data_IF_376046433915
#
_entry.id   IF_376046433915
#
_cell.length_a   1.000
_cell.length_b   1.000
_cell.length_c   1.000
_cell.angle_alpha   90.00
_cell.angle_beta   90.00
_cell.angle_gamma   90.00
#
_symmetry.space_group_name_H-M   'P 1'
#
loop_
_entity.id
_entity.type
_entity.pdbx_description
1 polymer ?
#
# COMPACT_ATOMS: atom_id res chain seq x y z
N UNK A 1 6.57 -0.79 -44.42
CA UNK A 1 6.00 -0.23 -43.02
C UNK A 1 6.13 1.20 -43.33
N UNK A 2 4.59 1.81 -43.35
CA UNK A 2 4.22 3.20 -43.78
C UNK A 2 4.36 4.09 -42.54
N UNK A 3 5.13 5.19 -42.52
CA UNK A 3 4.73 6.12 -41.46
C UNK A 3 3.38 6.29 -40.48
N UNK A 4 2.50 5.96 -41.48
CA UNK A 4 1.49 5.69 -40.51
C UNK A 4 1.65 4.64 -39.15
N UNK A 5 2.04 3.58 -39.18
CA UNK A 5 2.89 2.75 -38.50
C UNK A 5 3.65 3.18 -37.25
N UNK A 6 4.52 4.12 -37.70
CA UNK A 6 5.46 4.35 -37.10
C UNK A 6 5.06 5.70 -35.98
N UNK A 7 3.91 5.96 -36.66
CA UNK A 7 3.09 7.36 -35.67
C UNK A 7 2.05 7.02 -34.82
N UNK A 8 1.29 5.56 -34.84
CA UNK A 8 0.37 4.92 -34.17
C UNK A 8 1.27 4.36 -33.14
N UNK A 9 2.30 3.34 -33.69
CA UNK A 9 3.28 2.95 -32.68
C UNK A 9 3.93 4.30 -31.77
N UNK A 10 4.85 5.58 -32.09
CA UNK A 10 4.72 6.54 -31.23
C UNK A 10 4.20 6.94 -30.53
N UNK A 11 2.45 6.94 -30.90
CA UNK A 11 1.44 7.68 -29.92
C UNK A 11 1.15 6.70 -28.57
N UNK A 12 1.05 5.80 -29.37
CA UNK A 12 0.98 4.23 -28.20
C UNK A 12 1.72 4.54 -27.51
N UNK A 13 3.07 4.44 -27.67
CA UNK A 13 3.62 4.76 -26.52
C UNK A 13 3.94 5.86 -25.87
N UNK A 14 3.80 6.72 -26.26
CA UNK A 14 3.50 7.96 -25.58
C UNK A 14 1.85 8.05 -24.35
N UNK A 15 0.87 6.97 -24.68
CA UNK A 15 -0.30 7.01 -23.75
C UNK A 15 0.77 5.59 -22.73
N UNK A 16 1.65 5.56 -22.59
CA UNK A 16 2.08 4.69 -21.49
C UNK A 16 2.18 5.59 -20.21
N UNK A 17 1.81 5.38 -19.21
CA UNK A 17 1.95 5.85 -18.06
C UNK A 17 3.20 5.16 -17.76
N UNK A 18 4.68 5.89 -17.62
CA UNK A 18 5.79 5.59 -17.11
C UNK A 18 6.46 5.96 -16.06
N UNK A 19 6.95 4.74 -15.62
CA UNK A 19 7.39 5.03 -13.72
C UNK A 19 8.00 6.02 -13.89
N UNK A 20 7.95 7.01 -12.90
CA UNK A 20 8.55 7.97 -12.38
C UNK A 20 9.09 8.11 -10.88
N UNK A 21 10.86 7.49 -10.90
CA UNK A 21 11.32 7.13 -9.65
C UNK A 21 11.66 8.51 -8.92
N UNK A 22 11.24 8.38 -7.54
CA UNK A 22 10.98 9.59 -6.90
C UNK A 22 11.87 8.95 -5.51
N UNK A 23 13.28 9.40 -5.39
CA UNK A 23 13.77 9.26 -3.97
C UNK A 23 13.25 10.03 -2.68
N UNK A 24 12.71 9.44 -1.85
CA UNK A 24 11.56 9.64 -0.73
C UNK A 24 12.57 9.99 -0.02
N UNK A 25 12.10 10.89 1.32
CA UNK A 25 13.07 10.84 2.63
C UNK A 25 11.94 11.67 3.54
N UNK A 26 12.11 11.21 5.03
CA UNK A 26 11.21 11.37 6.07
C UNK A 26 12.13 12.13 7.04
N UNK A 27 11.78 13.35 7.68
CA UNK A 27 12.42 14.17 8.79
C UNK A 27 11.74 14.27 9.46
N UNK A 28 10.69 14.06 9.29
CA UNK A 28 9.71 15.11 10.60
C UNK A 28 9.07 13.42 10.80
N UNK A 29 9.76 12.13 10.88
CA UNK A 29 8.38 11.01 11.82
C UNK A 29 8.05 11.11 12.97
N UNK A 30 6.73 11.17 13.30
CA UNK A 30 5.41 11.15 14.48
C UNK A 30 5.30 10.11 14.82
N UNK A 31 5.62 9.66 16.13
CA UNK A 31 5.25 8.13 16.89
C UNK A 31 3.82 8.68 17.20
N UNK A 32 2.73 7.96 17.45
CA UNK A 32 1.64 8.18 17.90
C UNK A 32 0.88 6.94 18.89
N UNK A 33 0.62 7.11 20.27
CA UNK A 33 0.39 5.87 20.28
C UNK A 33 -0.62 6.13 22.11
N UNK A 34 -1.17 4.98 22.64
CA UNK A 34 -2.27 5.39 24.01
C UNK A 34 -1.73 4.81 25.13
N UNK A 35 0.12 4.28 24.87
CA UNK A 35 0.33 3.56 25.56
C UNK A 35 0.82 4.06 27.01
N UNK A 36 1.31 3.37 28.12
CA UNK A 36 1.85 4.50 29.19
C UNK A 36 2.52 3.70 30.20
N UNK A 37 4.16 4.08 30.21
CA UNK A 37 5.09 3.59 31.22
C UNK A 37 5.97 2.42 29.98
N UNK A 38 6.36 1.49 30.75
CA UNK A 38 7.28 0.76 29.99
C UNK A 38 6.43 -0.04 28.79
N UNK A 39 5.10 0.19 28.58
CA UNK A 39 4.81 -0.45 26.87
C UNK A 39 5.33 0.65 26.13
N UNK A 40 4.99 2.03 26.56
CA UNK A 40 4.85 2.97 25.36
C UNK A 40 6.82 3.27 25.07
N UNK A 41 7.17 2.93 26.33
CA UNK A 41 8.92 2.88 25.93
C UNK A 41 8.53 1.99 24.63
N UNK A 42 9.00 0.88 25.41
CA UNK A 42 9.05 -0.47 24.33
C UNK A 42 8.29 -0.24 22.97
N UNK A 43 7.21 -0.14 22.55
CA UNK A 43 6.53 0.80 21.08
C UNK A 43 7.49 1.68 20.90
N UNK A 44 8.00 2.63 21.31
CA UNK A 44 9.01 3.60 20.22
C UNK A 44 10.02 3.12 20.23
N UNK A 45 11.06 1.97 21.14
CA UNK A 45 12.24 1.64 20.98
C UNK A 45 11.57 0.85 19.52
N UNK A 46 11.15 -0.01 19.53
CA UNK A 46 10.29 -0.97 18.27
C UNK A 46 10.48 -0.47 17.17
N UNK A 47 9.48 1.06 17.35
CA UNK A 47 9.35 1.78 16.14
C UNK A 47 11.05 1.97 15.50
N UNK A 48 11.58 2.54 16.33
CA UNK A 48 13.15 3.07 16.43
C UNK A 48 13.65 1.96 15.58
N UNK A 49 13.92 0.67 16.16
CA UNK A 49 14.97 -0.48 15.93
C UNK A 49 14.16 -0.62 14.28
N UNK A 50 13.16 -0.69 13.95
CA UNK A 50 12.54 -0.97 12.85
C UNK A 50 13.46 0.25 11.82
N UNK A 51 13.31 1.22 12.17
CA UNK A 51 13.03 2.72 11.79
C UNK A 51 14.79 2.49 11.37
N UNK A 52 15.69 1.57 11.57
CA UNK A 52 17.35 1.89 11.38
C UNK A 52 17.15 0.19 9.98
N UNK A 53 16.62 -0.57 9.76
CA UNK A 53 16.21 -1.05 8.67
C UNK A 53 16.06 -0.33 7.54
N UNK A 54 15.21 0.88 7.74
CA UNK A 54 14.89 1.76 6.58
C UNK A 54 15.69 2.75 7.06
N UNK A 55 15.79 3.70 5.91
CA UNK A 55 16.83 5.16 6.31
C UNK A 55 16.04 6.18 6.80
N UNK A 56 15.45 5.86 7.99
CA UNK A 56 14.36 6.71 8.36
C UNK A 56 15.01 6.87 9.67
N UNK A 57 15.40 6.24 10.33
CA UNK A 57 16.59 6.82 11.99
C UNK A 57 17.44 7.47 11.76
N UNK A 58 18.04 7.64 10.60
CA UNK A 58 19.39 8.14 10.75
C UNK A 58 19.27 9.73 10.38
N UNK A 59 18.16 10.59 10.13
CA UNK A 59 18.29 11.81 9.77
C UNK A 59 17.15 13.16 9.95
N UNK A 60 15.97 12.61 11.24
CA UNK A 60 14.77 13.26 11.45
C UNK A 60 14.88 13.28 12.55
N UNK A 61 13.79 14.54 12.71
CA UNK A 61 13.72 15.16 13.74
C UNK A 61 12.58 14.16 14.76
N UNK A 62 12.37 13.27 15.30
CA UNK A 62 11.58 12.97 15.61
C UNK A 62 10.28 13.56 16.38
N UNK A 63 9.22 13.21 16.45
CA UNK A 63 7.87 13.44 17.34
C UNK A 63 7.43 12.62 17.83
N UNK A 64 6.66 12.98 18.83
CA UNK A 64 5.69 11.93 19.81
C UNK A 64 4.50 12.41 20.33
N UNK A 65 3.63 11.74 20.12
CA UNK A 65 2.31 12.18 21.15
C UNK A 65 1.86 10.70 21.30
N UNK A 66 1.53 10.58 22.96
CA UNK A 66 1.32 9.79 23.74
C UNK A 66 -0.02 9.84 24.41
N UNK A 67 -0.65 9.24 25.22
CA UNK A 67 -1.71 9.04 25.87
C UNK A 67 -2.15 10.44 26.24
N UNK A 68 -1.05 11.33 26.90
CA UNK A 68 -1.90 12.24 27.68
C UNK A 68 -2.05 13.75 26.47
N UNK A 69 -1.16 13.47 25.47
CA UNK A 69 -1.42 14.50 24.75
C UNK A 69 -2.80 14.66 23.57
N UNK A 70 -3.31 13.49 23.27
CA UNK A 70 -4.76 13.00 23.13
C UNK A 70 -5.70 12.28 24.05
N UNK A 71 -6.78 12.81 24.12
CA UNK A 71 -8.34 12.36 23.83
C UNK A 71 -8.79 11.74 23.31
N UNK A 72 -9.47 12.68 22.23
CA UNK A 72 -10.05 12.59 21.09
C UNK A 72 -9.77 13.29 19.85
N UNK A 73 -9.89 12.35 18.58
CA UNK A 73 -10.11 12.40 17.57
C UNK A 73 -9.89 13.96 16.59
N UNK A 74 -10.07 14.84 17.32
CA UNK A 74 -9.85 16.22 16.95
C UNK A 74 -8.66 16.83 17.63
N UNK A 75 -8.65 16.44 18.85
CA UNK A 75 -7.00 16.59 19.61
C UNK A 75 -6.04 16.29 18.84
N UNK A 76 -6.18 14.65 18.19
CA UNK A 76 -4.80 13.94 17.55
C UNK A 76 -4.80 14.94 16.45
N UNK A 77 -5.81 15.30 15.86
CA UNK A 77 -5.73 15.82 14.05
C UNK A 77 -5.06 17.36 14.21
N UNK A 78 -5.32 18.01 15.15
CA UNK A 78 -4.71 19.18 15.65
C UNK A 78 -3.14 19.40 16.11
N UNK A 79 -3.12 18.19 16.51
CA UNK A 79 -1.90 17.63 16.96
C UNK A 79 -0.91 17.53 15.37
N UNK A 80 -1.28 16.89 15.17
CA UNK A 80 -0.48 16.22 13.84
C UNK A 80 -0.27 17.59 12.75
N UNK A 81 -1.55 18.49 12.86
CA UNK A 81 -1.20 19.66 11.65
C UNK A 81 -0.08 20.59 11.86
N UNK A 82 -0.17 21.37 13.98
CA UNK A 82 0.59 21.98 14.56
C UNK A 82 2.29 21.38 13.91
N UNK A 83 2.26 19.72 14.37
CA UNK A 83 3.58 19.12 13.97
C UNK A 83 4.02 18.82 12.26
N UNK A 84 3.39 18.70 11.83
CA UNK A 84 3.51 18.48 9.83
C UNK A 84 4.35 17.10 10.06
N UNK A 85 3.93 16.19 10.32
CA UNK A 85 5.13 15.12 10.31
C UNK A 85 4.83 14.86 8.59
N UNK A 86 6.00 13.78 8.10
CA UNK A 86 6.21 13.61 7.18
C UNK A 86 5.40 11.64 6.94
N UNK A 87 5.97 11.20 8.17
CA UNK A 87 5.48 9.60 8.22
C UNK A 87 4.60 9.38 9.74
N UNK A 88 3.87 8.89 9.43
CA UNK A 88 3.12 8.99 11.09
C UNK A 88 3.11 7.03 11.12
N UNK A 89 3.44 6.68 12.46
CA UNK A 89 3.75 5.76 13.20
C UNK A 89 2.57 5.00 14.25
N UNK A 90 2.17 4.27 14.09
CA UNK A 90 0.66 4.16 15.50
C UNK A 90 0.29 2.64 14.86
N UNK A 91 -1.20 1.96 15.30
CA UNK A 91 -1.68 0.60 15.56
C UNK A 91 -3.11 0.99 15.11
N UNK A 92 -4.12 -0.24 15.66
CA UNK A 92 -5.24 0.00 15.40
C UNK A 92 -6.01 -0.21 16.76
N UNK A 93 -6.73 1.05 16.81
CA UNK A 93 -7.97 0.47 18.12
C UNK A 93 -7.38 1.21 19.31
N UNK A 94 -5.83 2.21 19.47
CA UNK A 94 -5.72 3.39 20.42
C UNK A 94 -7.36 3.63 21.09
N UNK A 95 -6.68 3.93 22.43
CA UNK A 95 -7.90 4.02 23.59
C UNK A 95 -8.84 3.17 23.46
N UNK A 96 -8.82 1.92 22.29
CA UNK A 96 -10.25 1.05 23.03
C UNK A 96 -9.53 -0.54 23.18
N UNK A 97 -10.22 -1.25 23.52
CA UNK A 97 -9.73 -2.67 23.58
C UNK A 97 -10.72 -3.49 22.14
N UNK A 98 -11.72 -2.75 21.35
CA UNK A 98 -11.64 -3.54 20.13
C UNK A 98 -10.24 -4.08 19.34
N UNK A 99 -9.49 -4.16 19.62
CA UNK A 99 -8.39 -4.63 18.85
C UNK A 99 -8.40 -6.28 19.08
N UNK A 100 -9.08 -6.59 19.97
CA UNK A 100 -9.31 -8.10 20.30
C UNK A 100 -10.31 -8.89 19.08
N UNK A 101 -11.19 -7.73 17.92
CA UNK A 101 -11.81 -8.10 17.72
C UNK A 101 -11.44 -7.76 16.17
N UNK A 102 -11.60 -8.99 15.19
CA UNK A 102 -11.18 -8.02 13.62
C UNK A 102 -12.43 -7.35 13.17
N UNK A 103 -12.73 -6.16 13.33
CA UNK A 103 -13.91 -5.38 13.44
C UNK A 103 -13.79 -3.67 12.78
N UNK A 104 -12.53 -3.54 13.09
CA UNK A 104 -12.88 -2.05 13.08
C UNK A 104 -11.12 -1.66 13.32
N UNK A 105 -10.54 -0.41 12.77
CA UNK A 105 -9.04 -0.09 12.49
C UNK A 105 -9.33 1.07 13.94
N UNK A 106 -10.46 1.58 14.19
CA UNK A 106 -10.58 2.24 15.84
C UNK A 106 -10.03 3.49 15.34
N UNK A 107 -11.40 4.72 16.00
CA UNK A 107 -11.62 5.91 15.53
C UNK A 107 -10.72 6.72 15.35
N UNK A 108 -9.60 6.63 16.20
CA UNK A 108 -8.91 7.47 15.45
C UNK A 108 -7.94 7.28 14.55
N UNK A 109 -7.72 6.15 14.61
CA UNK A 109 -6.59 5.34 13.29
C UNK A 109 -7.35 5.64 12.14
N UNK A 110 -8.94 5.48 11.96
CA UNK A 110 -9.92 6.53 10.45
C UNK A 110 -9.96 7.19 10.02
N UNK A 111 -10.05 8.21 11.55
CA UNK A 111 -9.72 9.75 11.05
C UNK A 111 -8.57 10.67 10.96
N UNK A 112 -7.68 9.76 10.93
CA UNK A 112 -5.86 10.09 11.02
C UNK A 112 -6.25 9.94 8.93
N UNK A 113 -6.10 8.68 9.17
CA UNK A 113 -6.48 8.02 7.66
C UNK A 113 -7.19 8.59 6.36
N UNK A 114 -8.36 9.40 6.76
CA UNK A 114 -9.07 10.01 6.32
C UNK A 114 -8.93 11.73 6.19
N UNK A 115 -8.46 12.15 6.96
CA UNK A 115 -8.20 13.56 7.41
C UNK A 115 -7.23 14.06 7.08
N UNK A 116 -5.51 13.24 7.06
CA UNK A 116 -4.39 13.92 6.64
C UNK A 116 -4.50 12.97 5.29
N UNK A 117 -3.14 13.96 4.44
CA UNK A 117 -2.22 12.99 3.00
C UNK A 117 -1.10 12.38 3.69
N UNK A 118 -0.44 12.86 4.62
CA UNK A 118 0.90 12.04 5.38
C UNK A 118 0.67 10.77 5.81
N UNK A 119 1.24 9.67 4.85
CA UNK A 119 1.59 8.38 5.33
C UNK A 119 1.40 7.77 6.25
N UNK A 120 0.63 6.85 6.78
CA UNK A 120 0.51 6.24 7.87
C UNK A 120 0.96 4.74 7.82
N UNK A 121 2.05 4.65 9.07
CA UNK A 121 2.57 2.83 8.99
C UNK A 121 1.83 2.56 9.86
N UNK A 122 1.23 1.47 9.85
CA UNK A 122 0.29 0.96 10.97
C UNK A 122 1.00 -0.42 11.15
N UNK A 123 1.68 -0.50 12.64
CA UNK A 123 1.78 -1.57 13.24
C UNK A 123 0.80 -2.35 13.88
N UNK A 124 1.46 -3.95 13.83
CA UNK A 124 0.04 -4.83 15.09
C UNK A 124 0.72 -4.23 16.39
N UNK A 125 -0.85 -4.72 16.89
CA UNK A 125 -1.05 -3.89 18.39
C UNK A 125 -0.64 -4.49 19.36
N UNK A 126 0.19 -3.74 19.96
CA UNK A 126 1.81 -4.10 20.90
C UNK A 126 1.35 -4.80 21.39
N UNK A 127 0.18 -5.12 22.44
CA UNK A 127 -0.10 -5.65 23.10
C UNK A 127 -1.22 -7.68 23.04
N UNK A 128 -1.52 -7.56 21.54
CA UNK A 128 -2.80 -8.74 20.93
C UNK A 128 -1.56 -9.88 20.81
N UNK A 129 -0.41 -9.87 20.48
CA UNK A 129 0.48 -11.27 20.36
C UNK A 129 -0.02 -11.90 18.94
N UNK A 130 -0.49 -11.39 18.22
CA UNK A 130 -0.82 -12.07 16.79
C UNK A 130 0.46 -11.89 15.89
N UNK A 131 1.22 -10.96 16.39
CA UNK A 131 2.23 -10.46 14.99
C UNK A 131 2.97 -11.66 14.56
N UNK A 132 3.01 -11.92 13.13
CA UNK A 132 4.19 -12.66 13.02
C UNK A 132 5.47 -12.81 13.39
N UNK A 133 6.13 -13.45 13.46
CA UNK A 133 7.80 -14.03 13.68
C UNK A 133 8.53 -12.74 13.03
N UNK A 134 7.93 -12.68 11.74
CA UNK A 134 8.64 -11.86 10.83
C UNK A 134 8.73 -10.42 10.97
N UNK A 135 7.32 -9.90 10.98
CA UNK A 135 6.40 -8.43 11.42
C UNK A 135 8.06 -7.85 12.07
N UNK A 136 8.04 -6.48 11.35
CA UNK A 136 9.19 -5.64 12.59
C UNK A 136 10.11 -5.56 12.70
N UNK A 137 10.62 -6.93 11.91
CA UNK A 137 12.39 -7.31 11.63
C UNK A 137 12.96 -6.78 10.55
N UNK A 138 12.31 -6.87 9.46
CA UNK A 138 13.15 -6.19 8.30
C UNK A 138 12.10 -5.66 7.24
N UNK A 139 12.19 -5.47 6.23
CA UNK A 139 11.50 -5.42 5.33
C UNK A 139 12.10 -5.99 3.71
N UNK A 140 12.54 -7.28 3.94
CA UNK A 140 12.95 -7.50 3.03
C UNK A 140 11.70 -8.13 1.74
N UNK A 141 10.55 -8.15 2.10
CA UNK A 141 9.57 -8.92 0.85
C UNK A 141 8.58 -7.22 1.55
N UNK A 142 8.30 -6.85 0.23
CA UNK A 142 7.24 -5.04 0.60
C UNK A 142 6.05 -5.70 -0.70
N UNK A 143 5.42 -5.56 -0.30
CA UNK A 143 4.17 -5.71 -1.31
C UNK A 143 3.08 -4.45 -1.27
N UNK A 144 3.33 -3.90 -2.85
CA UNK A 144 1.93 -2.70 -2.90
C UNK A 144 0.91 -3.19 -3.48
N UNK A 145 -0.34 -2.86 -3.63
CA UNK A 145 -1.77 -2.72 -3.61
C UNK A 145 -2.24 -2.13 -4.32
N UNK A 146 -3.09 -2.31 -5.59
CA UNK A 146 -3.98 -0.96 -5.58
C UNK A 146 -4.93 -2.34 -6.84
N UNK A 147 -6.16 -1.49 -6.68
CA UNK A 147 -7.26 -2.08 -8.00
C UNK A 147 -6.99 -1.19 -9.14
N UNK A 148 -6.07 -0.40 -9.19
CA UNK A 148 -5.23 0.44 -9.93
C UNK A 148 -3.93 1.37 -10.22
N UNK A 149 -3.04 0.16 -10.35
CA UNK A 149 -1.79 0.49 -10.50
C UNK A 149 -1.17 0.92 -11.18
N UNK A 150 -1.95 1.20 -12.74
CA UNK A 150 -1.31 2.53 -13.47
C UNK A 150 -1.26 3.52 -13.62
N UNK A 151 -0.45 4.16 -13.15
CA UNK A 151 -0.06 5.71 -13.11
C UNK A 151 0.33 5.78 -11.29
N UNK A 152 0.02 4.62 -10.84
CA UNK A 152 0.23 5.46 -9.09
C UNK A 152 2.24 5.63 -8.76
N UNK A 153 2.67 6.32 -9.16
CA UNK A 153 3.95 6.33 -8.78
C UNK A 153 4.23 6.71 -6.93
N UNK A 154 3.30 7.37 -6.47
CA UNK A 154 3.54 7.65 -5.23
C UNK A 154 3.14 5.69 -4.26
N UNK A 155 2.46 5.50 -4.29
CA UNK A 155 2.55 3.85 -4.39
C UNK A 155 3.69 3.21 -4.36
N UNK A 156 4.70 3.25 -5.32
CA UNK A 156 5.70 2.29 -6.03
C UNK A 156 6.58 2.88 -5.08
N UNK A 157 6.92 4.42 -5.23
CA UNK A 157 7.61 4.79 -4.80
C UNK A 157 8.21 4.87 -3.35
N UNK A 158 6.96 4.90 -2.58
CA UNK A 158 6.75 4.27 -1.05
C UNK A 158 7.22 2.49 -0.60
N UNK A 159 6.88 1.97 -1.67
CA UNK A 159 7.22 0.70 -1.04
C UNK A 159 8.18 0.49 -2.06
N UNK A 160 9.06 1.22 -3.05
CA UNK A 160 10.52 0.91 -3.17
C UNK A 160 11.34 1.51 -2.16
N UNK A 161 11.11 2.23 -1.24
CA UNK A 161 11.86 3.26 -0.53
C UNK A 161 11.72 2.32 1.02
N UNK A 162 10.61 1.28 1.02
CA UNK A 162 10.87 0.43 2.40
C UNK A 162 11.18 -0.68 1.82
N UNK A 163 11.58 -0.61 0.64
CA UNK A 163 12.15 -1.74 0.43
C UNK A 163 13.75 -2.36 0.59
N UNK A 164 14.37 -3.57 1.36
CA UNK A 164 15.33 -3.53 1.46
C UNK A 164 16.25 -3.45 0.09
N UNK A 165 17.86 -3.71 0.48
CA UNK A 165 18.60 -3.64 -0.20
C UNK A 165 18.72 -5.55 -0.15
N UNK A 166 18.30 -6.16 -1.37
CA UNK A 166 18.71 -7.05 -2.04
C UNK A 166 17.34 -7.86 -1.37
N UNK A 167 16.08 -7.22 -1.40
CA UNK A 167 14.82 -7.10 -0.84
C UNK A 167 13.97 -7.97 -2.37
N UNK A 168 12.83 -7.94 -2.21
CA UNK A 168 11.95 -7.92 -2.69
C UNK A 168 10.58 -7.47 -3.04
N UNK A 169 10.21 -6.71 -3.84
CA UNK A 169 9.28 -5.91 -4.15
C UNK A 169 7.98 -6.73 -5.01
N UNK A 170 7.00 -6.83 -4.52
CA UNK A 170 5.83 -7.37 -5.22
C UNK A 170 4.91 -6.40 -6.09
N UNK A 171 4.92 -6.09 -6.57
CA UNK A 171 3.87 -5.37 -7.47
C UNK A 171 2.12 -6.26 -8.01
N UNK A 172 1.48 -5.99 -7.46
CA UNK A 172 0.25 -7.07 -7.37
C UNK A 172 -0.96 -5.71 -7.96
N UNK A 173 -1.84 -6.27 -8.84
CA UNK A 173 -2.59 -5.98 -9.33
C UNK A 173 -3.58 -6.97 -9.63
N UNK A 174 -5.01 -7.23 -9.40
CA UNK A 174 -5.74 -8.17 -9.20
C UNK A 174 -7.25 -7.75 -10.30
N UNK A 175 -7.66 -7.70 -11.07
CA UNK A 175 -8.98 -7.88 -11.81
C UNK A 175 -10.02 -8.46 -11.13
N UNK A 176 -11.36 -7.45 -10.67
CA UNK A 176 -12.38 -8.03 -10.36
C UNK A 176 -12.75 -9.34 -11.25
N UNK A 177 -12.96 -10.40 -11.04
CA UNK A 177 -13.66 -11.42 -12.13
C UNK A 177 -15.17 -11.69 -11.81
N UNK A 178 -15.95 -10.70 -10.45
CA UNK A 178 -17.06 -10.93 -11.20
C UNK A 178 -17.78 -10.00 -11.70
N UNK A 179 -16.71 -8.54 -11.64
CA UNK A 179 -17.13 -7.59 -12.39
C UNK A 179 -16.97 -7.79 -13.96
N UNK A 180 -15.50 -8.27 -14.25
CA UNK A 180 -15.53 -8.52 -15.59
C UNK A 180 -16.99 -9.64 -16.41
N UNK A 181 -16.95 -10.48 -15.53
CA UNK A 181 -18.09 -11.79 -15.70
C UNK A 181 -19.08 -10.92 -16.06
N UNK A 182 -19.93 -9.82 -15.45
CA UNK A 182 -20.62 -9.11 -15.58
C UNK A 182 -20.53 -8.11 -16.66
N UNK A 183 -19.25 -7.66 -17.17
CA UNK A 183 -19.52 -7.21 -18.21
C UNK A 183 -19.26 -7.91 -19.33
N UNK A 184 -18.80 -9.30 -19.61
CA UNK A 184 -18.71 -10.29 -20.43
C UNK A 184 -20.35 -10.69 -20.76
N UNK A 185 -20.95 -10.89 -19.55
CA UNK A 185 -22.55 -11.21 -19.38
C UNK A 185 -23.57 -9.64 -20.57
N UNK A 186 -23.20 -8.91 -20.18
CA UNK A 186 -24.15 -7.93 -20.98
C UNK A 186 -23.58 -7.69 -22.48
N UNK A 187 -22.41 -7.75 -22.59
CA UNK A 187 -22.02 -8.32 -24.13
C UNK A 187 -22.51 -9.77 -25.04
N UNK A 188 -22.31 -10.49 -24.03
CA UNK A 188 -23.42 -11.64 -24.63
C UNK A 188 -24.61 -11.27 -25.26
N UNK A 189 -25.32 -10.05 -24.70
CA UNK A 189 -26.71 -10.21 -25.27
C UNK A 189 -26.28 -9.40 -26.40
N UNK A 190 -25.13 -9.02 -27.32
CA UNK A 190 -25.08 -8.17 -28.13
C UNK A 190 -25.45 -9.50 -29.44
N UNK A 191 -26.12 -9.21 -30.17
CA UNK A 191 -26.08 -10.89 -31.27
C UNK A 191 -25.02 -10.66 -32.32
N UNK A 192 -24.39 -9.20 -32.84
CA UNK A 192 -23.54 -8.97 -33.48
C UNK A 192 -22.01 -8.91 -33.32
N UNK A 193 -22.07 -9.40 -31.88
CA UNK A 193 -20.45 -9.49 -31.24
C UNK A 193 -20.08 -11.02 -30.90
N UNK A 194 -19.28 -11.50 -31.55
CA UNK A 194 -18.68 -13.37 -30.61
C UNK A 194 -17.86 -12.42 -28.85
N UNK A 195 -18.92 -13.31 -29.08
CA UNK A 195 -18.51 -12.98 -27.04
C UNK A 195 -17.25 -13.95 -26.58
N UNK A 196 -17.18 -14.98 -27.36
CA UNK A 196 -15.80 -15.70 -26.71
C UNK A 196 -14.58 -15.17 -27.12
N UNK A 197 -14.27 -14.20 -28.15
CA UNK A 197 -13.78 -13.76 -28.58
C UNK A 197 -13.37 -12.30 -27.86
N UNK A 198 -14.40 -11.32 -27.71
CA UNK A 198 -14.30 -10.32 -26.95
C UNK A 198 -14.23 -10.44 -25.84
N UNK A 199 -14.43 -12.08 -24.88
CA UNK A 199 -14.04 -12.22 -23.59
C UNK A 199 -12.23 -12.13 -23.93
N UNK A 200 -11.41 -13.01 -24.40
CA UNK A 200 -10.24 -12.87 -24.61
C UNK A 200 -9.62 -11.98 -24.92
N UNK A 201 -10.01 -10.52 -25.85
CA UNK A 201 -9.15 -9.89 -26.02
C UNK A 201 -9.51 -8.55 -24.82
N UNK A 202 -10.39 -8.35 -24.47
CA UNK A 202 -10.93 -7.56 -23.49
C UNK A 202 -10.26 -8.18 -21.77
N UNK A 203 -9.78 -9.75 -21.93
CA UNK A 203 -9.13 -9.88 -20.19
C UNK A 203 -7.76 -9.33 -20.84
N UNK A 204 -7.29 -9.54 -22.01
CA UNK A 204 -5.98 -9.38 -22.47
C UNK A 204 -5.41 -7.89 -21.84
N UNK A 205 -6.36 -6.90 -22.85
CA UNK A 205 -6.29 -5.82 -22.80
C UNK A 205 -6.49 -5.32 -21.65
N UNK A 206 -7.32 -5.71 -20.53
CA UNK A 206 -7.22 -5.18 -18.91
C UNK A 206 -6.08 -5.35 -18.07
N UNK A 207 -5.40 -7.06 -18.35
CA UNK A 207 -3.92 -6.89 -17.36
C UNK A 207 -2.67 -6.54 -18.05
N UNK A 208 -2.42 -5.74 -19.69
CA UNK A 208 -1.48 -5.72 -20.35
C UNK A 208 -1.30 -4.13 -19.59
N UNK A 209 -1.98 -3.28 -19.06
CA UNK A 209 -2.06 -1.79 -18.75
C UNK A 209 -0.94 -1.96 -17.42
N UNK A 210 -1.51 -3.23 -16.43
CA UNK A 210 -0.83 -2.61 -15.30
C UNK A 210 0.90 -3.98 -15.21
N UNK A 211 0.23 -4.73 -16.23
CA UNK A 211 1.68 -5.32 -17.14
C UNK A 211 3.02 -4.50 -17.48
N UNK A 212 2.55 -3.94 -18.18
CA UNK A 212 3.88 -2.60 -19.27
C UNK A 212 3.71 -1.42 -17.71
N UNK A 213 2.80 -0.98 -17.08
CA UNK A 213 3.14 -0.35 -15.83
C UNK A 213 4.47 -0.77 -15.08
N UNK A 214 3.85 -2.41 -14.82
CA UNK A 214 5.01 -2.74 -13.68
C UNK A 214 6.28 -3.21 -14.72
N UNK A 215 6.15 -3.50 -15.97
CA UNK A 215 7.62 -3.68 -16.76
C UNK A 215 8.40 -2.23 -16.77
N UNK A 216 7.65 -1.11 -16.81
CA UNK A 216 8.24 0.21 -16.53
C UNK A 216 8.92 0.38 -15.09
N UNK A 217 8.79 -0.01 -14.64
CA UNK A 217 9.28 -0.02 -12.93
C UNK A 217 10.08 -0.81 -13.24
N UNK A 218 10.31 -1.99 -13.35
CA UNK A 218 11.30 -3.23 -13.61
C UNK A 218 12.54 -2.22 -14.41
N UNK A 219 12.21 -1.80 -15.43
CA UNK A 219 13.22 -0.96 -16.58
C UNK A 219 13.73 -0.02 -15.67
N UNK A 220 13.03 0.87 -14.68
CA UNK A 220 13.53 1.87 -14.41
C UNK A 220 14.44 2.10 -12.88
N UNK A 221 13.99 0.79 -12.25
CA UNK A 221 14.84 1.19 -10.95
C UNK A 221 16.15 0.03 -11.29
N UNK A 222 16.18 -0.78 -12.70
CA UNK A 222 17.35 -1.46 -13.09
C UNK A 222 18.23 -0.46 -13.42
N UNK A 223 18.08 0.67 -14.20
CA UNK A 223 18.78 1.91 -14.65
C UNK A 223 19.31 2.60 -14.00
N UNK A 224 18.68 2.74 -12.57
CA UNK A 224 18.83 3.72 -10.96
C UNK A 224 20.02 2.56 -10.16
N UNK A 225 20.08 1.32 -10.78
CA UNK A 225 21.00 0.70 -10.33
C UNK A 225 20.78 0.34 -8.86
N UNK A 226 19.26 0.38 -8.27
CA UNK A 226 18.92 -0.24 -7.08
C UNK A 226 18.96 -1.75 -7.04
N UNK A 227 19.50 -2.19 -5.67
CA UNK A 227 19.87 -3.77 -4.98
C UNK A 227 18.48 -4.52 -4.78
N UNK A 228 17.36 -4.46 -5.88
CA UNK A 228 16.65 -5.14 -5.30
C UNK A 228 15.79 -6.18 -6.44
N UNK A 229 14.59 -6.92 -6.29
CA UNK A 229 14.02 -7.60 -7.22
C UNK A 229 13.08 -7.09 -7.13
N UNK A 230 11.84 -7.06 -8.01
CA UNK A 230 10.29 -6.56 -8.93
C UNK A 230 9.99 -7.52 -9.38
N UNK A 231 9.06 -8.07 -8.99
CA UNK A 231 8.29 -9.11 -9.22
C UNK A 231 6.96 -8.52 -9.19
N UNK A 232 6.30 -8.89 -10.58
CA UNK A 232 5.02 -8.54 -11.39
C UNK A 232 3.85 -9.66 -10.80
N UNK A 233 2.89 -9.51 -10.10
CA UNK A 233 1.48 -10.19 -9.80
C UNK A 233 0.27 -9.40 -10.33
N UNK A 234 0.33 -9.86 -11.41
CA UNK A 234 -1.45 -9.34 -12.22
C UNK A 234 -2.36 -10.38 -12.68
N UNK A 235 -3.47 -10.61 -11.96
CA UNK A 235 -4.24 -11.74 -12.89
C UNK A 235 -5.48 -11.22 -12.15
N UNK A 236 -6.87 -12.16 -12.70
CA UNK A 236 -8.04 -11.78 -12.06
C UNK A 236 -7.82 -12.89 -10.89
N UNK A 237 -9.38 -12.15 -10.19
CA UNK A 237 -9.60 -12.84 -8.92
C UNK A 237 -10.59 -12.62 -8.08
N UNK A 238 -11.27 -13.31 -6.83
CA UNK A 238 -11.54 -12.26 -5.42
C UNK A 238 -10.29 -11.98 -5.01
N UNK A 239 -10.44 -9.89 -5.15
CA UNK A 239 -9.31 -9.73 -4.74
C UNK A 239 -9.25 -9.62 -3.23
N UNK A 240 -9.68 -10.21 -2.04
CA UNK A 240 -9.63 -10.24 -0.74
C UNK A 240 -8.49 -11.43 -0.50
N UNK A 241 -9.15 -12.66 -1.18
CA UNK A 241 -8.77 -13.67 -0.83
C UNK A 241 -7.74 -14.00 -1.33
N UNK A 242 -7.56 -13.28 -3.15
CA UNK A 242 -6.36 -14.02 -3.71
C UNK A 242 -4.62 -13.58 -3.02
N UNK A 243 -5.11 -11.81 -2.42
CA UNK A 243 -4.16 -11.24 -1.62
C UNK A 243 -3.83 -11.46 0.26
N UNK A 244 -4.47 -12.14 0.99
CA UNK A 244 -4.57 -13.22 1.70
C UNK A 244 -3.64 -13.85 1.56
N UNK A 245 -3.91 -14.85 0.26
CA UNK A 245 -3.09 -15.90 -0.38
C UNK A 245 -1.38 -15.86 -0.41
N UNK A 246 -1.62 -14.05 -1.20
CA UNK A 246 -0.25 -13.97 -1.64
C UNK A 246 0.34 -13.73 -0.54
N UNK A 247 -0.08 -12.58 0.53
CA UNK A 247 0.96 -12.26 1.69
C UNK A 247 1.30 -13.40 2.50
N UNK A 248 0.70 -14.64 2.66
CA UNK A 248 1.14 -15.68 3.46
C UNK A 248 2.06 -16.47 2.91
N UNK A 249 1.83 -16.90 1.75
CA UNK A 249 2.97 -17.12 0.78
C UNK A 249 4.11 -16.80 0.60
N UNK A 250 4.08 -15.64 0.03
CA UNK A 250 5.49 -14.63 -0.03
C UNK A 250 6.29 -14.58 1.00
N UNK A 251 5.14 -14.37 2.21
CA UNK A 251 5.20 -13.85 3.81
C UNK A 251 6.00 -12.69 3.86
N UNK A 252 4.97 -11.57 3.12
CA UNK A 252 5.20 -10.05 3.17
C UNK A 252 5.85 -9.74 4.11
N UNK A 253 7.01 -8.84 4.52
CA UNK A 253 6.95 -8.25 5.72
C UNK A 253 5.89 -6.69 6.16
N UNK A 254 5.66 -6.01 5.05
CA UNK A 254 4.94 -4.74 4.75
C UNK A 254 4.31 -4.76 3.53
N UNK A 255 2.75 -4.68 4.12
CA UNK A 255 1.86 -4.36 2.71
C UNK A 255 1.39 -2.51 2.65
N UNK A 256 1.78 -2.07 1.23
CA UNK A 256 2.10 -0.74 0.86
C UNK A 256 0.40 -0.76 -0.01
N UNK A 257 -0.15 0.00 0.27
CA UNK A 257 -1.55 0.26 0.06
C UNK A 257 -2.15 1.69 0.18
N UNK A 258 -2.90 2.53 -1.21
CA UNK A 258 -3.29 3.73 -0.74
C UNK A 258 -4.78 3.67 0.09
N UNK A 259 -5.20 4.51 0.89
CA UNK A 259 -6.03 4.87 1.77
C UNK A 259 -7.06 5.39 1.13
N UNK A 260 -6.65 6.27 -0.11
CA UNK A 260 -7.89 7.32 -0.37
C UNK A 260 -7.77 6.75 -2.40
N UNK A 261 -9.20 6.49 -2.47
CA UNK A 261 -9.58 6.25 -4.22
C UNK A 261 -9.44 7.45 -4.82
N UNK A 262 -9.53 7.57 -5.98
CA UNK A 262 -8.93 8.12 -7.32
C UNK A 262 -10.58 9.64 -7.18
N UNK A 263 -11.27 9.32 -6.53
CA UNK A 263 -12.56 9.79 -5.86
C UNK A 263 -12.31 11.07 -4.73
N UNK A 264 -11.43 10.85 -4.15
CA UNK A 264 -11.01 11.06 -2.60
C UNK A 264 -11.96 10.55 -2.15
N UNK A 265 -12.36 9.53 -1.70
CA UNK A 265 -13.24 8.44 -0.82
C UNK A 265 -12.40 7.88 -0.17
N UNK A 266 -11.84 8.31 0.76
CA UNK A 266 -11.07 7.01 1.88
C UNK A 266 -11.82 6.23 2.17
N UNK A 267 -11.15 5.34 2.26
CA UNK A 267 -11.30 3.74 2.38
C UNK A 267 -12.65 2.97 1.76
N UNK A 268 -12.69 3.46 0.62
CA UNK A 268 -13.34 3.04 -0.14
C UNK A 268 -12.43 2.00 -0.80
N UNK A 269 -12.91 1.02 -1.69
CA UNK A 269 -12.62 -0.80 -2.53
C UNK A 269 -12.00 -1.60 -1.11
N UNK A 270 -10.41 -1.86 -1.77
CA UNK A 270 -10.08 -3.01 -1.06
C UNK A 270 -8.99 -2.87 -0.07
N UNK A 271 -8.97 -1.81 0.55
CA UNK A 271 -7.85 -1.24 1.50
C UNK A 271 -8.19 -0.93 2.73
N UNK A 272 -9.56 -0.80 3.18
CA UNK A 272 -10.03 -0.78 4.37
C UNK A 272 -10.67 -2.33 4.51
N UNK A 273 -11.30 -3.04 3.71
CA UNK A 273 -11.35 -4.62 4.35
C UNK A 273 -10.30 -5.48 4.55
N UNK A 274 -8.85 -5.34 3.59
CA UNK A 274 -7.89 -5.61 3.95
C UNK A 274 -7.25 -5.02 5.38
N UNK A 275 -6.88 -3.92 5.44
CA UNK A 275 -6.55 -3.54 7.10
C UNK A 275 -6.92 -3.95 8.12
N UNK A 276 -8.39 -4.60 8.18
CA UNK A 276 -9.11 -4.75 9.20
C UNK A 276 -8.71 -6.56 9.18
N UNK A 277 -8.75 -7.14 8.51
CA UNK A 277 -8.09 -8.39 8.48
C UNK A 277 -7.02 -8.79 8.27
N UNK A 278 -6.06 -8.39 8.12
CA UNK A 278 -4.33 -8.17 7.81
C UNK A 278 -4.09 -7.68 9.29
N UNK A 279 -3.55 -8.10 10.44
CA UNK A 279 -3.65 -7.72 11.66
C UNK A 279 -1.56 -8.11 11.82
N UNK A 280 -1.68 -9.19 11.27
CA UNK A 280 -0.17 -9.67 12.11
C UNK A 280 1.23 -9.48 11.17
N UNK A 281 0.54 -8.55 10.14
CA UNK A 281 1.76 -7.73 9.96
C UNK A 281 1.80 -6.35 9.53
N UNK A 282 2.55 -5.00 9.63
CA UNK A 282 2.49 -3.92 8.94
C UNK A 282 2.14 -3.55 7.87
N UNK A 283 1.31 -2.41 7.79
CA UNK A 283 0.66 -1.75 6.85
C UNK A 283 1.13 -0.44 6.30
N UNK A 284 1.48 0.11 5.27
CA UNK A 284 1.62 1.31 5.17
C UNK A 284 0.85 1.85 4.40
N UNK A 285 -0.48 2.77 4.75
CA UNK A 285 -1.46 3.69 3.99
C UNK A 285 -0.93 4.90 3.76
N UNK A 286 -1.28 5.00 2.45
CA UNK A 286 -0.76 6.54 1.65
C UNK A 286 -2.21 7.21 1.22
#
# INVERSE_FOLDING_TARGET
MSNIDQFESLFRSAIRDVYEYRKLSFKHPLIVTDLQGQADMDFINQVKLFSQTTDIAGNGEWHYLNKDDFFSTSELLNAVEALKPDLIFTYRNMHSEAWKYPHSLGEHLDVLIQKTDVPVFIMPHPTAGYAHDHAMKNCDVVMALTDHLSNDHELVNHAVYFTQNKGTLYLGHIEDVDIFNRYIEAISRIQTINTDEAREEIAKELLKQPESYINSVIEHLSEKSLDMRVISEVSFGHHLTEFRKRIDDYRVDLLVMNAKDSQQMAMHGLAYPLAIELRQIPLLMI
#
